data_IF_565913706358
#
_entry.id   IF_565913706358
#
_cell.length_a   1.000
_cell.length_b   1.000
_cell.length_c   1.000
_cell.angle_alpha   90.00
_cell.angle_beta   90.00
_cell.angle_gamma   90.00
#
_symmetry.space_group_name_H-M   'P 1'
#
loop_
_entity.id
_entity.type
_entity.pdbx_description
1 polymer ?
#
# COMPACT_ATOMS: atom_id res chain seq x y z
N UNK A 1 5.96 6.06 7.80
CA UNK A 1 5.62 6.94 8.61
C UNK A 1 3.99 6.44 9.11
N UNK A 2 4.88 6.01 10.53
CA UNK A 2 3.24 5.73 11.44
C UNK A 2 2.51 7.14 11.88
N UNK A 3 1.05 7.17 11.17
CA UNK A 3 0.06 7.79 12.10
C UNK A 3 -1.04 7.17 12.43
N UNK A 4 -1.31 8.16 13.24
CA UNK A 4 -2.92 7.25 14.09
C UNK A 4 -3.68 7.56 13.76
N UNK A 5 -4.96 6.87 14.41
CA UNK A 5 -6.06 6.33 13.93
C UNK A 5 -6.95 7.98 13.86
N UNK A 6 -6.85 8.39 14.91
CA UNK A 6 -7.64 9.99 15.06
C UNK A 6 -7.25 11.21 13.86
N UNK A 7 -5.80 10.80 13.54
CA UNK A 7 -5.22 11.24 11.89
C UNK A 7 -6.23 11.23 11.13
N UNK A 8 -6.55 10.12 10.50
CA UNK A 8 -7.15 9.39 9.32
C UNK A 8 -8.45 9.66 9.71
N UNK A 9 -8.99 9.42 10.80
CA UNK A 9 -10.05 10.01 10.98
C UNK A 9 -10.72 11.63 10.52
N UNK A 10 -9.92 12.11 11.06
CA UNK A 10 -10.17 13.58 10.74
C UNK A 10 -9.99 13.75 9.21
N UNK A 11 -9.12 13.41 8.53
CA UNK A 11 -8.80 12.92 7.38
C UNK A 11 -10.02 12.67 6.63
N UNK A 12 -10.52 11.59 6.81
CA UNK A 12 -11.79 11.21 6.26
C UNK A 12 -12.74 11.83 6.58
N UNK A 13 -12.95 12.63 7.73
CA UNK A 13 -13.74 13.38 7.97
C UNK A 13 -14.06 14.75 6.86
N UNK A 14 -12.70 15.61 6.43
CA UNK A 14 -12.44 16.10 5.43
C UNK A 14 -12.71 16.28 4.25
N UNK A 15 -12.55 14.64 3.50
CA UNK A 15 -13.19 13.93 2.34
C UNK A 15 -14.84 14.08 2.27
N UNK A 16 -15.18 13.68 3.40
CA UNK A 16 -16.29 13.30 3.54
C UNK A 16 -17.55 14.92 3.11
N UNK A 17 -16.80 15.56 3.90
CA UNK A 17 -16.95 17.01 3.53
C UNK A 17 -17.02 17.96 2.45
N UNK A 18 -15.96 17.41 1.70
CA UNK A 18 -15.36 17.76 0.72
C UNK A 18 -16.64 16.73 -0.78
N UNK A 19 -16.87 15.97 -0.54
CA UNK A 19 -17.48 14.76 -1.78
C UNK A 19 -19.21 15.71 -0.96
N UNK A 20 -19.47 15.40 -0.09
CA UNK A 20 -20.61 16.00 -0.21
C UNK A 20 -20.93 17.06 -0.37
N UNK A 21 -20.57 17.77 -0.37
CA UNK A 21 -20.57 19.97 -0.83
C UNK A 21 -20.51 20.00 -2.34
N UNK A 22 -20.09 18.50 -2.69
CA UNK A 22 -19.33 19.04 -4.63
C UNK A 22 -18.04 20.09 -4.58
N UNK A 23 -17.12 20.92 -3.75
CA UNK A 23 -16.34 21.64 -3.93
C UNK A 23 -15.52 20.76 -3.57
N UNK A 24 -14.29 21.71 -4.12
CA UNK A 24 -12.86 21.00 -3.59
C UNK A 24 -12.40 21.67 -2.60
N UNK A 25 -12.78 22.07 -1.79
CA UNK A 25 -12.59 22.62 -0.71
C UNK A 25 -13.73 22.75 0.63
N UNK A 26 -13.51 22.58 2.00
CA UNK A 26 -14.17 22.49 2.93
C UNK A 26 -13.83 23.67 4.20
N UNK A 27 -14.58 24.05 4.86
CA UNK A 27 -14.34 25.23 5.79
C UNK A 27 -15.01 25.39 7.65
N UNK A 28 -14.75 23.58 7.58
CA UNK A 28 -15.65 22.95 8.92
C UNK A 28 -14.70 23.88 9.88
N UNK A 29 -15.56 24.31 10.84
CA UNK A 29 -15.28 24.71 12.78
C UNK A 29 -14.70 23.54 13.24
N UNK A 30 -13.69 23.86 14.28
CA UNK A 30 -12.70 23.02 15.04
C UNK A 30 -14.15 22.20 15.81
N UNK A 31 -15.16 22.69 16.15
CA UNK A 31 -16.47 22.01 16.64
C UNK A 31 -17.20 21.54 15.81
N UNK A 32 -17.52 21.45 14.79
CA UNK A 32 -17.83 20.53 13.63
C UNK A 32 -17.03 19.60 13.51
N UNK A 33 -16.12 19.61 13.74
CA UNK A 33 -14.89 18.54 13.28
C UNK A 33 -15.05 17.45 14.11
N UNK A 34 -15.09 17.91 15.32
CA UNK A 34 -15.20 17.06 16.94
C UNK A 34 -16.68 16.14 16.37
N UNK A 35 -17.72 16.99 16.46
CA UNK A 35 -19.52 16.45 16.32
C UNK A 35 -19.04 15.55 15.18
N UNK A 36 -18.68 15.43 14.02
CA UNK A 36 -18.77 14.77 13.02
C UNK A 36 -17.44 13.40 13.63
N UNK A 37 -16.63 13.19 14.16
CA UNK A 37 -15.85 12.07 14.70
C UNK A 37 -16.33 11.59 15.84
N UNK A 38 -17.05 11.98 16.82
CA UNK A 38 -17.85 11.45 17.91
C UNK A 38 -19.13 11.09 16.66
N UNK A 39 -19.59 11.12 16.13
CA UNK A 39 -20.50 10.63 15.54
C UNK A 39 -20.39 9.18 14.19
N UNK A 40 -19.58 9.59 13.97
CA UNK A 40 -19.15 8.49 12.45
C UNK A 40 -17.94 7.63 13.32
N UNK A 41 -17.12 7.83 13.78
CA UNK A 41 -15.91 7.70 14.42
C UNK A 41 -15.86 6.90 15.93
N UNK A 42 -16.78 6.77 16.84
CA UNK A 42 -16.68 7.10 18.58
C UNK A 42 -15.52 7.29 18.82
N UNK A 43 -14.90 8.87 17.93
CA UNK A 43 -13.87 9.83 18.57
C UNK A 43 -13.89 10.92 19.40
N UNK A 44 -14.33 10.74 20.57
CA UNK A 44 -13.74 12.10 21.29
C UNK A 44 -12.96 12.40 21.47
N UNK A 45 -12.39 13.80 21.15
CA UNK A 45 -11.58 14.07 20.75
C UNK A 45 -10.93 15.95 21.60
N UNK A 46 -10.19 16.42 22.41
CA UNK A 46 -10.42 17.91 22.49
C UNK A 46 -10.13 18.64 21.43
N UNK A 47 -10.46 19.90 21.64
CA UNK A 47 -10.33 21.02 20.44
C UNK A 47 -9.13 21.08 20.20
N UNK A 48 -8.17 21.30 20.91
CA UNK A 48 -6.64 21.52 20.70
C UNK A 48 -6.03 20.31 19.96
N UNK A 49 -6.28 19.29 20.18
CA UNK A 49 -5.94 18.04 19.87
C UNK A 49 -6.44 17.68 18.48
N UNK A 50 -7.73 18.05 18.24
CA UNK A 50 -7.72 18.57 16.52
C UNK A 50 -7.35 19.24 16.19
N UNK A 51 -6.73 20.79 16.26
CA UNK A 51 -5.74 21.71 16.13
C UNK A 51 -4.40 20.72 15.55
N UNK A 52 -3.76 20.08 16.42
CA UNK A 52 -2.47 19.21 16.41
C UNK A 52 -2.70 18.17 15.55
N UNK A 53 -3.91 17.66 15.36
CA UNK A 53 -4.42 16.54 14.05
C UNK A 53 -4.42 17.48 13.04
N UNK A 54 -4.67 18.49 12.47
CA UNK A 54 -4.85 19.42 11.38
C UNK A 54 -3.68 20.15 11.44
N UNK A 55 -2.77 20.62 11.91
CA UNK A 55 -1.69 20.95 11.53
C UNK A 55 -0.71 19.58 11.10
N UNK A 56 -0.34 18.48 11.99
CA UNK A 56 0.30 17.50 11.28
C UNK A 56 -0.12 16.79 10.17
N UNK A 57 -1.55 17.03 9.94
CA UNK A 57 -1.76 16.74 8.12
C UNK A 57 -1.28 17.59 7.45
N UNK A 58 -1.57 18.80 7.66
CA UNK A 58 -0.57 19.28 6.53
C UNK A 58 0.49 19.61 6.48
N UNK A 59 1.50 19.35 7.79
CA UNK A 59 3.21 18.91 7.73
C UNK A 59 3.21 17.86 6.75
N UNK A 60 2.26 16.33 7.07
CA UNK A 60 3.03 15.97 5.89
C UNK A 60 2.45 15.58 4.65
N UNK A 61 1.76 16.86 3.87
CA UNK A 61 1.00 17.51 2.70
C UNK A 61 0.09 16.59 2.75
N UNK A 62 -0.87 16.30 3.48
CA UNK A 62 -2.01 15.40 3.27
C UNK A 62 -3.38 16.24 3.06
N UNK A 63 -3.50 17.31 3.46
CA UNK A 63 -4.37 18.71 3.08
C UNK A 63 -3.49 19.87 3.41
N UNK A 64 -4.16 20.57 2.60
CA UNK A 64 -3.92 22.25 2.21
C UNK A 64 -4.71 23.28 3.43
N UNK A 65 -4.10 23.85 4.35
CA UNK A 65 -5.04 25.05 4.97
C UNK A 65 -4.81 26.45 4.38
N UNK A 66 -5.72 27.57 4.17
CA UNK A 66 -5.56 28.44 4.03
C UNK A 66 -6.54 29.23 4.96
N UNK A 67 -5.77 30.57 5.47
CA UNK A 67 -6.60 31.20 6.74
C UNK A 67 -7.49 32.11 5.92
N UNK A 68 -8.70 32.15 6.51
CA UNK A 68 -9.32 33.08 6.44
C UNK A 68 -9.89 34.36 7.09
N UNK A 69 -10.03 35.32 6.53
CA UNK A 69 -10.57 37.16 7.32
C UNK A 69 -11.87 37.38 6.85
N UNK A 70 -12.55 37.92 7.99
CA UNK A 70 -13.96 38.63 7.28
C UNK A 70 -13.97 39.63 7.79
N UNK A 71 -14.39 40.76 7.48
CA UNK A 71 -14.60 42.29 8.23
C UNK A 71 -15.27 42.74 9.12
N UNK A 72 -15.88 43.39 9.82
CA UNK A 72 -17.00 43.58 10.30
C UNK A 72 -17.43 45.29 9.95
N UNK A 73 -18.76 45.33 10.18
CA UNK A 73 -18.95 47.18 9.84
C UNK A 73 -18.10 48.05 10.63
N UNK A 74 -17.84 47.91 11.74
CA UNK A 74 -16.57 48.45 12.22
C UNK A 74 -15.06 48.82 11.58
N UNK A 75 -14.57 48.10 10.70
CA UNK A 75 -13.82 48.07 9.81
C UNK A 75 -13.18 47.05 10.57
N UNK A 76 -13.42 46.61 11.16
CA UNK A 76 -12.01 45.34 12.28
C UNK A 76 -11.99 44.18 11.58
N UNK A 77 -10.83 43.58 11.28
CA UNK A 77 -10.73 42.25 10.82
C UNK A 77 -10.94 41.20 12.26
N UNK A 78 -11.60 40.08 11.25
CA UNK A 78 -11.68 38.78 12.00
C UNK A 78 -11.86 37.12 11.76
N UNK A 79 -11.26 36.38 12.58
CA UNK A 79 -11.06 34.63 11.87
C UNK A 79 -12.05 34.03 11.87
N UNK A 80 -11.97 33.85 9.99
CA UNK A 80 -13.37 32.69 9.58
C UNK A 80 -12.16 31.38 9.69
N UNK A 81 -13.12 30.28 10.08
CA UNK A 81 -12.51 28.82 9.61
C UNK A 81 -11.26 28.67 8.64
N UNK A 82 -10.67 28.33 8.70
CA UNK A 82 -9.71 28.10 7.93
C UNK A 82 -10.21 27.05 6.54
N UNK A 83 -9.92 27.47 5.47
CA UNK A 83 -10.34 26.86 4.32
C UNK A 83 -9.22 25.55 4.38
N UNK A 84 -9.81 24.18 4.10
CA UNK A 84 -8.98 22.73 3.92
C UNK A 84 -9.19 22.11 2.56
N UNK A 85 -8.11 21.95 1.66
CA UNK A 85 -8.18 21.25 0.72
C UNK A 85 -7.51 19.80 1.26
N UNK A 86 -7.92 19.03 0.29
CA UNK A 86 -6.93 17.49 0.01
C UNK A 86 -6.15 17.86 -0.86
N UNK A 87 -4.81 17.26 -1.03
CA UNK A 87 -4.15 17.22 -1.64
C UNK A 87 -3.98 16.04 -2.42
N UNK A 88 -2.98 15.87 -3.65
CA UNK A 88 -3.38 14.38 -4.18
C UNK A 88 -2.30 13.31 -3.48
N UNK A 89 -1.87 13.63 -2.71
CA UNK A 89 -1.23 12.85 -1.91
C UNK A 89 -1.94 12.66 -0.78
N UNK A 90 -3.25 13.37 -0.04
CA UNK A 90 -3.81 13.22 0.58
C UNK A 90 -5.23 12.30 0.11
N UNK A 91 -5.25 12.35 -1.10
CA UNK A 91 -6.09 11.33 -1.64
C UNK A 91 -5.74 9.68 -2.21
N UNK A 92 -4.20 10.02 -2.74
CA UNK A 92 -3.65 8.40 -2.33
C UNK A 92 -3.77 7.87 -1.36
N UNK A 93 -3.55 8.45 -0.33
CA UNK A 93 -3.29 8.22 0.90
C UNK A 93 -5.04 7.18 1.02
N UNK A 94 -5.56 8.10 1.22
CA UNK A 94 -7.30 7.40 1.58
C UNK A 94 -7.43 6.43 0.48
N UNK A 95 -6.97 6.37 -0.91
CA UNK A 95 -7.05 5.05 -1.82
C UNK A 95 -6.25 4.32 -1.36
N UNK A 96 -5.16 4.34 -1.64
CA UNK A 96 -4.32 2.80 -0.58
C UNK A 96 -5.11 2.26 0.63
N UNK A 97 -5.31 3.04 1.56
CA UNK A 97 -5.98 2.46 2.68
C UNK A 97 -7.39 1.35 2.19
N UNK A 98 -8.09 2.10 1.23
CA UNK A 98 -9.05 1.29 0.60
C UNK A 98 -9.31 -0.16 0.06
N UNK A 99 -7.96 0.42 -0.99
CA UNK A 99 -7.34 -0.75 -1.21
C UNK A 99 -7.02 -2.00 -0.63
N UNK A 100 -5.98 -1.56 0.21
CA UNK A 100 -5.67 -2.90 1.48
C UNK A 100 -7.16 -3.27 2.32
N UNK A 101 -7.41 -2.58 2.80
CA UNK A 101 -9.10 -3.30 3.25
C UNK A 101 -9.84 -3.65 2.21
N UNK A 102 -10.31 -3.80 1.05
CA UNK A 102 -10.84 -4.44 0.33
C UNK A 102 -10.01 -5.40 -0.06
N UNK A 103 -8.66 -5.86 -0.43
CA UNK A 103 -7.94 -6.63 -0.51
C UNK A 103 -7.97 -7.72 0.63
N UNK A 104 -7.92 -7.35 1.64
CA UNK A 104 -7.83 -8.28 3.28
C UNK A 104 -9.08 -8.57 2.86
N UNK A 105 -10.58 -8.28 2.75
CA UNK A 105 -11.74 -8.83 3.19
C UNK A 105 -11.60 -9.28 1.75
N UNK A 106 -11.70 -9.44 0.51
CA UNK A 106 -11.49 -10.51 -0.58
C UNK A 106 -10.44 -11.71 -0.02
N UNK A 107 -9.54 -11.28 0.48
CA UNK A 107 -8.71 -12.52 1.61
C UNK A 107 -9.78 -13.37 2.13
N UNK A 108 -10.33 -12.79 3.02
CA UNK A 108 -11.38 -13.25 4.12
C UNK A 108 -11.97 -13.83 3.50
N UNK A 109 -13.17 -13.24 2.97
CA UNK A 109 -14.57 -14.00 2.64
C UNK A 109 -13.76 -14.99 1.65
N UNK A 110 -12.99 -14.65 0.54
CA UNK A 110 -12.36 -15.79 -0.67
C UNK A 110 -11.64 -16.32 0.42
N UNK A 111 -11.61 -17.22 1.63
CA UNK A 111 -10.55 -17.78 1.84
C UNK A 111 -9.96 -18.94 0.92
N UNK A 112 -8.94 -18.74 0.32
CA UNK A 112 -8.31 -19.46 -0.77
C UNK A 112 -8.52 -21.06 0.33
N UNK A 113 -9.47 -22.04 -0.17
CA UNK A 113 -9.31 -23.73 -0.51
C UNK A 113 -8.06 -23.56 -1.13
N UNK A 114 -6.90 -23.61 -0.19
CA UNK A 114 -5.51 -23.64 -1.00
C UNK A 114 -5.79 -25.42 -1.21
N UNK A 115 -6.68 -25.68 -2.37
CA UNK A 115 -6.35 -26.67 -3.26
C UNK A 115 -5.02 -26.60 -4.21
N UNK A 116 -4.08 -26.32 -3.11
CA UNK A 116 -2.51 -26.57 -4.03
C UNK A 116 -2.50 -27.79 -5.15
N UNK A 117 -3.13 -26.72 -6.22
CA UNK A 117 -3.16 -27.25 -7.84
C UNK A 117 -1.38 -27.06 -7.83
N UNK A 118 -0.72 -28.33 -7.84
CA UNK A 118 0.28 -28.87 -7.74
C UNK A 118 -0.06 -28.48 -9.45
N UNK A 119 0.31 -27.40 -10.03
CA UNK A 119 1.02 -27.08 -11.37
C UNK A 119 1.93 -28.23 -11.30
N UNK A 120 1.69 -29.44 -11.74
CA UNK A 120 2.43 -30.96 -12.42
C UNK A 120 2.92 -29.89 -13.55
N UNK A 121 4.46 -29.79 -13.36
CA UNK A 121 4.96 -29.75 -14.07
C UNK A 121 5.23 -30.93 -15.23
N UNK A 122 4.11 -31.09 -15.91
CA UNK A 122 3.96 -31.52 -16.79
C UNK A 122 5.40 -31.14 -17.51
N UNK A 123 6.63 -31.71 -18.24
CA UNK A 123 7.15 -31.09 -18.82
C UNK A 123 6.43 -31.33 -20.19
N UNK A 124 6.58 -29.82 -20.43
CA UNK A 124 5.70 -29.48 -22.19
C UNK A 124 6.49 -30.58 -22.84
N UNK A 125 7.86 -30.60 -22.79
CA UNK A 125 9.02 -31.14 -23.37
C UNK A 125 9.29 -32.50 -22.87
N UNK A 126 9.24 -33.36 -23.63
CA UNK A 126 10.11 -34.27 -22.76
C UNK A 126 11.19 -34.48 -23.22
N UNK A 127 12.37 -34.41 -21.88
CA UNK A 127 13.51 -34.17 -22.29
C UNK A 127 14.08 -35.12 -23.08
N UNK A 128 14.50 -34.87 -24.17
CA UNK A 128 15.41 -35.69 -25.07
C UNK A 128 15.91 -37.23 -24.22
N UNK A 129 16.04 -38.11 -24.20
CA UNK A 129 16.46 -39.34 -23.21
C UNK A 129 18.13 -38.80 -23.70
N UNK A 130 18.83 -38.81 -22.90
CA UNK A 130 20.31 -38.90 -22.89
C UNK A 130 20.72 -39.69 -23.95
N UNK A 131 21.10 -38.78 -24.65
CA UNK A 131 21.75 -40.06 -26.55
C UNK A 131 22.82 -40.73 -25.35
N UNK A 132 22.79 -41.87 -25.37
CA UNK A 132 23.57 -43.25 -25.01
C UNK A 132 24.75 -42.38 -24.96
N UNK A 133 25.63 -41.83 -24.21
CA UNK A 133 26.69 -41.84 -24.39
C UNK A 133 27.48 -42.25 -24.69
N UNK A 134 27.84 -42.50 -26.11
CA UNK A 134 28.54 -43.35 -26.45
C UNK A 134 30.49 -43.09 -25.90
N UNK A 135 30.69 -43.76 -24.92
CA UNK A 135 31.56 -43.60 -24.04
C UNK A 135 33.09 -43.82 -24.93
N UNK A 136 33.37 -43.09 -25.36
CA UNK A 136 34.50 -42.97 -26.25
C UNK A 136 35.63 -43.49 -25.71
N UNK A 137 36.09 -44.82 -25.98
CA UNK A 137 37.37 -45.33 -25.54
C UNK A 137 38.35 -44.84 -24.97
N UNK A 138 38.46 -45.21 -23.46
CA UNK A 138 39.68 -44.39 -22.99
C UNK A 138 40.64 -44.87 -23.55
N UNK A 139 41.84 -43.97 -24.33
CA UNK A 139 43.20 -44.55 -24.75
C UNK A 139 44.02 -45.23 -23.59
N UNK A 140 43.69 -45.31 -22.50
CA UNK A 140 44.20 -45.71 -21.31
C UNK A 140 44.31 -47.31 -21.05
N UNK A 141 43.13 -47.96 -22.58
CA UNK A 141 42.78 -49.73 -22.31
C UNK A 141 43.92 -49.77 -23.43
N UNK A 142 44.89 -49.50 -23.87
CA UNK A 142 46.29 -49.99 -24.51
C UNK A 142 47.47 -50.18 -23.23
N UNK A 143 47.49 -51.32 -22.68
CA UNK A 143 47.96 -51.96 -21.88
C UNK A 143 49.63 -51.95 -22.99
N UNK A 144 50.65 -51.39 -22.30
CA UNK A 144 51.87 -51.39 -22.30
C UNK A 144 52.16 -52.96 -23.21
N UNK A 145 53.46 -52.04 -24.06
CA UNK A 145 54.06 -52.82 -24.99
C UNK A 145 54.91 -54.22 -24.73
N UNK A 146 54.27 -54.29 -23.08
CA UNK A 146 55.18 -56.16 -22.59
C UNK A 146 53.95 -56.96 -23.11
N UNK A 147 52.88 -57.39 -23.50
CA UNK A 147 52.34 -58.00 -24.00
C UNK A 147 52.17 -58.92 -24.89
N UNK A 148 53.57 -58.40 -26.05
CA UNK A 148 53.73 -58.91 -27.27
C UNK A 148 54.92 -59.60 -27.49
N UNK A 149 55.76 -59.80 -26.22
CA UNK A 149 56.29 -60.94 -26.24
C UNK A 149 56.21 -62.22 -25.27
N UNK A 150 54.48 -62.90 -25.22
CA UNK A 150 54.41 -64.02 -25.06
C UNK A 150 53.87 -64.85 -26.05
N UNK A 151 54.47 -65.56 -26.78
CA UNK A 151 54.13 -66.57 -27.50
C UNK A 151 55.38 -67.34 -27.22
N UNK A 152 55.77 -68.53 -26.64
CA UNK A 152 56.11 -69.31 -27.13
C UNK A 152 56.36 -70.37 -28.31
N UNK A 153 57.43 -70.67 -28.92
CA UNK A 153 57.64 -71.27 -30.60
C UNK A 153 56.15 -72.39 -30.87
#
# INVERSE_FOLDING_TARGET
MKIQRSKISVLIVIFKLIEKYHRSYCWPTRLRIKKLLLKYHDIDISIYAIDKHLKSLNDFNLIKSFRRFGQRDDGTLFLKPSNRQLTKKGVAFLISLGVKISKWLLDFVFQKNKIRRRFSQKKLFPSPDPKKVLRRSRISDFSTIGDILKTPV
#
